data_IF_247213223590
#
_entry.id   IF_247213223590
#
_cell.length_a   1.000
_cell.length_b   1.000
_cell.length_c   1.000
_cell.angle_alpha   90.00
_cell.angle_beta   90.00
_cell.angle_gamma   90.00
#
_symmetry.space_group_name_H-M   'P 1'
#
loop_
_entity.id
_entity.type
_entity.pdbx_description
1 polymer ?
#
# COMPACT_ATOMS: atom_id res chain seq x y z
N UNK A 1 0.04 14.22 -6.01
CA UNK A 1 -0.12 13.11 -5.14
C UNK A 1 1.96 13.12 -4.45
N UNK A 2 2.41 13.58 -5.47
CA UNK A 2 3.94 14.50 -4.43
C UNK A 2 3.36 15.42 -3.91
N UNK A 3 4.50 15.24 -2.99
CA UNK A 3 4.13 16.46 -1.20
C UNK A 3 2.96 16.20 -0.38
N UNK A 4 2.03 15.52 -0.41
CA UNK A 4 1.21 14.54 0.38
C UNK A 4 1.73 14.33 1.40
N UNK A 5 1.12 14.28 2.81
CA UNK A 5 1.75 13.33 3.59
C UNK A 5 1.41 12.03 3.43
N UNK A 6 1.98 11.38 4.35
CA UNK A 6 2.35 9.51 3.88
C UNK A 6 0.44 9.14 4.26
N UNK A 7 -0.39 9.81 5.28
CA UNK A 7 -1.32 9.52 5.83
C UNK A 7 -2.72 10.38 4.71
N UNK A 8 -2.07 11.19 3.80
CA UNK A 8 -2.49 11.73 2.66
C UNK A 8 -2.77 11.19 1.43
N UNK A 9 -1.78 10.58 1.11
CA UNK A 9 -1.66 9.85 0.13
C UNK A 9 -2.10 8.07 0.47
N UNK A 10 -2.05 7.68 1.70
CA UNK A 10 -2.58 6.36 1.55
C UNK A 10 -3.83 6.59 1.20
N UNK A 11 -5.03 7.59 2.23
CA UNK A 11 -6.49 7.60 1.95
C UNK A 11 -6.57 7.86 0.17
N UNK A 12 -6.22 8.83 -0.79
CA UNK A 12 -6.13 8.93 -1.66
C UNK A 12 -5.98 7.34 -2.76
N UNK A 13 -4.90 6.82 -2.14
CA UNK A 13 -4.81 5.95 -3.06
C UNK A 13 -5.78 4.76 -2.65
N UNK A 14 -5.80 4.49 -1.23
CA UNK A 14 -7.40 3.72 -1.08
C UNK A 14 -8.48 4.13 -1.71
N UNK A 15 -9.04 5.20 -2.24
CA UNK A 15 -10.36 5.75 -2.82
C UNK A 15 -10.19 5.25 -3.62
N UNK A 16 -9.28 5.53 -4.78
CA UNK A 16 -8.59 5.09 -6.08
C UNK A 16 -9.17 3.48 -5.98
N UNK A 17 -8.69 2.77 -5.76
CA UNK A 17 -8.62 1.08 -5.55
C UNK A 17 -10.16 0.48 -5.11
N UNK A 18 -10.70 1.74 -4.11
CA UNK A 18 -12.44 1.15 -4.01
C UNK A 18 -13.39 1.88 -5.00
N UNK A 19 -13.18 2.76 -5.84
CA UNK A 19 -13.83 3.13 -6.93
C UNK A 19 -13.37 2.19 -7.70
N UNK A 20 -12.58 1.60 -8.12
CA UNK A 20 -11.87 0.25 -9.28
C UNK A 20 -12.45 -1.13 -8.81
N UNK A 21 -12.80 -1.08 -7.28
CA UNK A 21 -13.24 -2.62 -6.90
C UNK A 21 -15.10 -1.64 -6.99
N UNK A 22 -15.76 -0.85 -7.04
CA UNK A 22 -17.31 -0.65 -7.56
C UNK A 22 -17.17 -0.92 -9.27
N UNK A 23 -16.24 -0.73 -9.65
CA UNK A 23 -16.71 -0.22 -11.24
C UNK A 23 -16.05 -1.90 -11.50
N UNK A 24 -15.54 -2.40 -11.05
CA UNK A 24 -14.61 -3.93 -11.89
C UNK A 24 -14.86 -4.71 -10.47
N UNK A 25 -15.65 -5.20 -9.87
CA UNK A 25 -15.80 -6.16 -8.94
C UNK A 25 -14.90 -7.50 -9.25
N UNK A 26 -14.26 -8.67 -8.33
CA UNK A 26 -14.46 -9.83 -8.54
C UNK A 26 -15.03 -10.62 -8.89
N UNK A 27 -15.24 -11.86 -9.96
CA UNK A 27 -15.70 -12.38 -10.15
C UNK A 27 -15.82 -13.43 -10.03
N UNK A 28 -17.02 -14.36 -8.81
CA UNK A 28 -17.06 -15.57 -8.62
C UNK A 28 -17.66 -16.50 -9.45
N UNK A 29 -16.88 -17.95 -9.65
CA UNK A 29 -17.65 -18.90 -10.19
C UNK A 29 -19.04 -19.48 -9.50
N UNK A 30 -20.22 -18.98 -10.23
CA UNK A 30 -21.32 -19.18 -9.77
C UNK A 30 -21.81 -21.15 -9.80
N UNK A 31 -21.23 -21.72 -10.32
CA UNK A 31 -21.25 -23.30 -10.31
C UNK A 31 -21.09 -23.81 -9.07
N UNK A 32 -21.02 -23.36 -7.76
CA UNK A 32 -20.67 -24.38 -6.38
C UNK A 32 -19.54 -25.30 -6.68
N UNK A 33 -19.48 -25.49 -7.70
CA UNK A 33 -18.13 -26.68 -7.36
C UNK A 33 -16.82 -26.88 -7.89
N UNK A 34 -16.44 -25.40 -7.89
CA UNK A 34 -15.04 -24.98 -8.31
C UNK A 34 -14.29 -25.12 -7.05
N UNK A 35 -12.99 -26.23 -6.95
CA UNK A 35 -11.34 -26.03 -6.13
C UNK A 35 -10.90 -25.55 -6.80
N UNK A 36 -10.67 -24.52 -7.58
CA UNK A 36 -9.77 -23.72 -8.13
C UNK A 36 -9.30 -22.20 -7.20
N UNK A 37 -10.24 -22.15 -6.47
CA UNK A 37 -9.79 -20.90 -5.77
C UNK A 37 -9.81 -19.49 -6.24
N UNK A 38 -10.05 -19.55 -7.20
CA UNK A 38 -9.76 -17.97 -8.08
C UNK A 38 -10.22 -16.88 -7.56
N UNK A 39 -10.94 -17.04 -7.31
CA UNK A 39 -11.63 -15.38 -6.87
C UNK A 39 -10.35 -14.38 -5.66
N UNK A 40 -10.06 -16.02 -4.87
CA UNK A 40 -9.04 -15.57 -3.84
C UNK A 40 -7.64 -15.13 -4.21
N UNK A 41 -7.17 -16.22 -5.17
CA UNK A 41 -6.24 -15.47 -5.65
C UNK A 41 -5.85 -14.06 -6.08
N UNK A 42 -6.64 -14.02 -7.18
CA UNK A 42 -7.18 -12.68 -7.41
C UNK A 42 -7.46 -11.60 -6.53
N UNK A 43 -7.63 -12.06 -5.14
CA UNK A 43 -8.08 -11.15 -4.18
C UNK A 43 -6.64 -10.68 -3.51
N UNK A 44 -5.98 -11.75 -3.30
CA UNK A 44 -4.36 -11.77 -2.73
C UNK A 44 -3.56 -10.86 -4.15
N UNK A 45 -3.79 -10.99 -5.52
CA UNK A 45 -2.84 -10.49 -6.08
C UNK A 45 -3.55 -8.44 -6.62
N UNK A 46 -4.11 -8.55 -6.41
CA UNK A 46 -4.89 -7.08 -5.95
C UNK A 46 -4.42 -6.21 -4.40
N UNK A 47 -4.23 -7.67 -2.99
CA UNK A 47 -4.05 -6.29 -2.20
C UNK A 47 -2.24 -6.21 -2.46
N UNK A 48 -1.17 -7.57 -2.99
CA UNK A 48 -0.19 -7.23 -3.85
C UNK A 48 0.27 -6.20 -4.42
N UNK A 49 -0.75 -5.67 -5.63
CA UNK A 49 -0.61 -4.74 -6.25
C UNK A 49 -0.68 -3.08 -5.68
N UNK A 50 -1.88 -3.16 -4.19
CA UNK A 50 -1.70 -2.13 -3.77
C UNK A 50 -0.60 -1.84 -3.13
N UNK A 51 0.13 -3.11 -2.41
CA UNK A 51 1.19 -2.64 -1.85
C UNK A 51 2.59 -1.90 -2.51
N UNK A 52 2.22 -2.62 -3.67
CA UNK A 52 3.40 -2.47 -5.06
C UNK A 52 2.76 -0.32 -5.03
N UNK A 53 1.47 0.08 -5.54
CA UNK A 53 1.55 1.09 -6.04
C UNK A 53 2.00 2.05 -4.85
N UNK A 54 1.41 1.48 -3.79
CA UNK A 54 1.96 2.35 -2.50
C UNK A 54 3.56 2.47 -2.36
N UNK A 55 4.35 1.63 -2.59
CA UNK A 55 5.55 1.70 -2.08
C UNK A 55 6.67 2.61 -3.64
N UNK A 56 5.97 2.43 -4.77
CA UNK A 56 6.45 2.90 -5.81
C UNK A 56 6.11 4.50 -6.00
N UNK A 57 4.97 4.70 -5.60
CA UNK A 57 3.82 6.25 -5.50
C UNK A 57 4.14 6.69 -4.61
N UNK A 58 4.83 6.70 -3.78
CA UNK A 58 5.51 7.56 -2.60
C UNK A 58 6.24 7.93 -3.04
N UNK A 59 6.33 9.72 -2.36
CA UNK A 59 7.47 10.24 -2.65
C UNK A 59 8.83 9.78 -2.14
N UNK A 60 9.76 8.87 -3.40
CA UNK A 60 10.38 8.40 -3.53
C UNK A 60 12.04 9.33 -3.07
N UNK A 61 11.93 10.46 -2.92
CA UNK A 61 13.12 11.59 -2.65
C UNK A 61 13.16 11.76 -1.30
N UNK A 62 12.06 11.84 -0.40
CA UNK A 62 11.89 11.73 0.65
C UNK A 62 11.78 9.95 1.50
N UNK A 63 11.06 9.26 0.99
CA UNK A 63 11.27 7.87 1.56
C UNK A 63 12.04 6.70 0.87
N UNK A 64 12.28 6.55 0.01
CA UNK A 64 13.06 5.74 -1.16
C UNK A 64 14.11 4.84 -0.35
N UNK A 65 15.09 4.84 0.83
CA UNK A 65 15.46 4.17 1.59
C UNK A 65 14.48 3.29 2.90
N UNK A 66 13.21 3.62 3.08
CA UNK A 66 12.31 3.04 3.43
C UNK A 66 11.91 1.70 2.25
N UNK A 67 11.30 2.41 0.96
CA UNK A 67 11.09 1.60 -0.29
C UNK A 67 11.49 0.39 -0.05
N UNK A 68 13.37 0.99 -0.62
CA UNK A 68 13.96 -0.47 -0.74
C UNK A 68 13.99 -1.18 0.02
N UNK A 69 13.96 -0.95 1.71
CA UNK A 69 14.17 -1.88 2.67
C UNK A 69 12.77 -2.86 2.87
N UNK A 70 11.71 -2.02 2.75
CA UNK A 70 10.64 -3.38 2.22
C UNK A 70 10.03 -3.99 1.63
N UNK A 71 10.73 -3.18 0.12
CA UNK A 71 10.61 -4.19 -0.92
C UNK A 71 11.99 -5.48 -0.70
N UNK A 72 13.17 -5.42 0.58
CA UNK A 72 13.71 -6.40 0.45
C UNK A 72 13.16 -7.71 1.35
N UNK A 73 12.16 -7.31 1.83
CA UNK A 73 11.72 -8.40 2.62
C UNK A 73 10.91 -9.96 1.62
N UNK A 74 11.14 -10.65 2.20
CA UNK A 74 10.24 -11.79 1.93
C UNK A 74 9.50 -12.97 2.71
N UNK A 75 8.84 -12.85 2.56
CA UNK A 75 7.65 -12.50 2.09
C UNK A 75 7.47 -10.94 2.52
N UNK A 76 6.75 -10.02 1.15
CA UNK A 76 6.69 -8.58 1.40
C UNK A 76 5.50 -8.13 2.20
N UNK A 77 5.82 -7.37 3.07
CA UNK A 77 4.68 -7.09 4.34
C UNK A 77 3.62 -6.49 4.04
N UNK A 78 2.35 -6.91 4.41
CA UNK A 78 1.05 -6.28 3.99
C UNK A 78 1.06 -5.15 4.30
N UNK A 79 0.05 -4.47 3.25
CA UNK A 79 -0.08 -2.85 3.15
C UNK A 79 -0.37 -2.05 4.49
N UNK A 80 -1.17 -2.38 5.43
CA UNK A 80 -0.98 -1.80 6.54
C UNK A 80 -0.07 -1.63 7.54
N UNK A 81 0.85 -2.76 7.36
CA UNK A 81 2.20 -2.72 8.05
C UNK A 81 3.15 -1.97 7.33
N UNK A 82 3.10 -1.46 6.09
CA UNK A 82 3.93 -1.03 5.25
C UNK A 82 3.24 0.93 5.73
N UNK A 83 2.22 1.09 5.77
CA UNK A 83 1.73 2.43 5.74
C UNK A 83 1.99 3.07 7.58
N UNK A 84 2.47 1.93 8.67
CA UNK A 84 2.80 2.30 9.77
C UNK A 84 3.94 2.44 9.56
N UNK A 85 5.10 1.17 9.18
CA UNK A 85 6.49 2.21 9.01
C UNK A 85 6.84 3.37 8.58
N UNK A 86 5.57 4.19 7.08
CA UNK A 86 5.98 5.39 6.78
C UNK A 86 5.59 6.50 7.52
N UNK A 87 4.35 6.15 8.34
CA UNK A 87 3.85 7.29 9.49
C UNK A 87 5.06 7.02 10.57
N UNK A 88 5.75 6.15 11.01
CA UNK A 88 6.55 6.16 11.98
C UNK A 88 7.91 6.76 11.83
N UNK A 89 8.53 7.16 9.87
CA UNK A 89 9.32 7.41 9.51
C UNK A 89 8.32 9.13 8.94
N UNK A 90 7.96 9.42 8.78
CA UNK A 90 7.31 10.71 8.59
C UNK A 90 7.07 11.82 9.61
N UNK A 91 6.90 10.94 10.89
CA UNK A 91 6.86 11.80 12.62
C UNK A 91 8.64 11.46 12.93
N UNK A 92 9.22 10.67 12.17
CA UNK A 92 10.72 10.88 12.96
C UNK A 92 11.68 12.37 11.81
N UNK A 93 10.97 12.18 10.85
CA UNK A 93 11.42 13.40 9.92
C UNK A 93 11.05 14.70 10.19
N UNK A 94 9.60 14.53 10.70
CA UNK A 94 9.16 15.84 11.30
C UNK A 94 9.69 16.05 13.03
N UNK A 95 9.91 15.35 13.78
CA UNK A 95 11.21 15.49 14.89
C UNK A 95 11.94 16.14 15.00
N UNK A 96 12.85 15.85 13.26
CA UNK A 96 14.15 15.79 13.25
C UNK A 96 14.28 17.87 12.95
N UNK A 97 12.78 18.04 12.42
CA UNK A 97 12.77 19.67 12.27
C UNK A 97 12.72 20.52 12.79
N UNK A 98 12.45 19.85 14.20
CA UNK A 98 12.39 20.81 15.67
C UNK A 98 13.16 20.99 16.44
N UNK A 99 14.40 22.58 16.25
CA UNK A 99 15.54 22.46 16.92
C UNK A 99 15.48 22.57 18.52
N UNK A 100 15.74 22.05 18.85
CA UNK A 100 15.80 22.24 20.44
C UNK A 100 15.44 21.23 21.72
N UNK A 101 16.30 20.76 22.13
CA UNK A 101 16.41 20.75 23.53
C UNK A 101 17.96 20.49 24.02
#
# INVERSE_FOLDING_TARGET
MKNMSVDGYFTALLSLYDEMNRLKPLHTCTCGLCTCNVAAKFAKDREEEKLHQFLIGIDDEAYGTVCSNLLSHNPLPEIDRAYQIFLQEENSRAGVLLPGS
#
